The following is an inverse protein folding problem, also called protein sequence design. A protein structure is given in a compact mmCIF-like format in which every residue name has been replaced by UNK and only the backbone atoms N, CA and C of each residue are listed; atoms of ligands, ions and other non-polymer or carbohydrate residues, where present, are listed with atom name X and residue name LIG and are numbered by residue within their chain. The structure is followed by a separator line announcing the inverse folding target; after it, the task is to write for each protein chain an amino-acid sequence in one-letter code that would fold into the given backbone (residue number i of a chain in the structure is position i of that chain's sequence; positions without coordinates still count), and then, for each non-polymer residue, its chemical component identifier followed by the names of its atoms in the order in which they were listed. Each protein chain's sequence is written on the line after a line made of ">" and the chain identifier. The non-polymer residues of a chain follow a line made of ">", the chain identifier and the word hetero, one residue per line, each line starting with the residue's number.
data_IF_289691616866
#
_entry.id   IF_289691616866
#
_cell.length_a   1.000
_cell.length_b   1.000
_cell.length_c   1.000
_cell.angle_alpha   90.00
_cell.angle_beta   90.00
_cell.angle_gamma   90.00
#
_symmetry.space_group_name_H-M   'P 1'
#
loop_
_entity.id
_entity.type
_entity.pdbx_description
1 polymer ?
#
# COMPACT_ATOMS: atom_id res chain seq x y z
N UNK A 1 4.08 -4.11 5.95
CA UNK A 1 3.24 -2.88 5.50
C UNK A 1 1.65 -3.24 6.62
N UNK A 2 1.69 -2.19 7.04
CA UNK A 2 0.23 -1.95 7.44
C UNK A 2 -0.40 -0.54 6.99
N UNK A 3 -1.89 -0.15 7.20
CA UNK A 3 -2.14 1.16 6.89
C UNK A 3 -1.58 1.70 8.21
N UNK A 4 -1.60 1.00 9.15
CA UNK A 4 -1.00 2.34 10.41
C UNK A 4 0.17 3.02 10.33
N UNK A 5 1.22 2.89 9.74
CA UNK A 5 2.46 3.44 8.61
C UNK A 5 2.03 4.41 7.75
N UNK A 6 0.76 3.84 7.26
CA UNK A 6 0.23 5.05 5.50
C UNK A 6 -1.29 4.62 5.84
N UNK A 7 -1.58 6.02 6.96
CA UNK A 7 -3.50 5.38 7.36
C UNK A 7 -4.12 6.58 6.65
N UNK A 8 -3.91 7.20 5.16
CA UNK A 8 -4.50 7.17 4.58
C UNK A 8 -5.80 6.74 4.48
N UNK A 9 -5.74 5.33 3.31
CA UNK A 9 -6.64 4.53 3.12
C UNK A 9 -7.83 4.10 4.20
N UNK A 10 -7.21 3.66 5.49
CA UNK A 10 -7.40 3.65 6.76
C UNK A 10 -8.78 4.78 7.01
N UNK A 11 -8.31 6.23 7.17
CA UNK A 11 -9.29 7.38 7.95
C UNK A 11 -10.50 7.63 6.56
N UNK A 12 -9.66 7.84 5.24
CA UNK A 12 -10.58 7.87 4.23
C UNK A 12 -10.61 6.51 3.05
N UNK A 13 -11.75 5.64 3.83
CA UNK A 13 -11.57 4.10 3.09
C UNK A 13 -12.86 4.53 2.06
N UNK A 14 -12.14 4.19 0.44
CA UNK A 14 -12.86 4.59 -0.99
C UNK A 14 -12.68 5.76 -1.66
N UNK A 15 -11.93 6.95 -0.53
CA UNK A 15 -12.04 8.06 -1.29
C UNK A 15 -10.22 8.13 -1.05
N UNK A 16 -9.91 7.53 -0.81
CA UNK A 16 -8.62 8.37 -0.45
C UNK A 16 -7.55 6.61 -1.64
N UNK A 17 -7.56 7.01 -2.52
CA UNK A 17 -7.09 5.99 -3.74
C UNK A 17 -6.03 6.34 -4.31
N UNK A 18 -4.98 5.41 -3.94
CA UNK A 18 -3.49 5.85 -3.97
C UNK A 18 -3.15 5.07 -5.69
N UNK A 19 -2.52 5.05 -7.02
CA UNK A 19 -2.26 4.52 -7.53
C UNK A 19 -1.42 3.86 -7.39
N UNK A 20 -1.53 2.41 -7.86
CA UNK A 20 -0.84 1.47 -7.46
C UNK A 20 0.19 0.70 -8.68
N UNK A 21 1.21 0.74 -8.79
CA UNK A 21 2.52 -0.06 -9.53
C UNK A 21 2.79 -1.40 -8.77
N UNK A 22 3.15 -2.21 -9.47
CA UNK A 22 4.24 -3.19 -9.62
C UNK A 22 5.70 -3.21 -9.82
N UNK A 23 6.66 -3.74 -8.99
CA UNK A 23 8.19 -3.48 -9.30
C UNK A 23 8.57 -5.04 -9.14
N UNK A 24 9.10 -5.63 -10.67
CA UNK A 24 9.56 -6.84 -10.82
C UNK A 24 10.22 -6.77 -10.94
N UNK A 25 12.03 -7.15 -10.08
CA UNK A 25 13.40 -7.01 -10.42
C UNK A 25 13.94 -5.87 -10.86
N UNK A 26 13.57 -4.98 -10.72
CA UNK A 26 13.93 -3.85 -10.84
C UNK A 26 12.82 -2.60 -11.69
N UNK A 27 12.19 -2.98 -12.30
CA UNK A 27 11.29 -2.88 -13.26
C UNK A 27 9.79 -2.82 -13.37
N UNK A 28 8.90 -2.69 -13.84
CA UNK A 28 7.17 -2.14 -13.84
C UNK A 28 7.11 -3.29 -14.36
N UNK A 29 6.38 -4.04 -13.70
CA UNK A 29 5.74 -4.99 -14.10
C UNK A 29 4.90 -4.83 -14.91
N UNK A 30 4.72 -5.52 -16.04
CA UNK A 30 3.56 -5.88 -16.94
C UNK A 30 2.80 -6.87 -17.69
N UNK A 31 1.77 -6.97 -18.03
CA UNK A 31 1.20 -8.13 -18.54
C UNK A 31 -0.70 -8.31 -18.25
N UNK A 32 -0.83 -9.11 -17.94
CA UNK A 32 -2.24 -9.59 -18.06
C UNK A 32 -2.90 -9.38 -16.07
N UNK A 33 -3.41 -8.42 -16.54
CA UNK A 33 -4.28 -7.70 -15.03
C UNK A 33 -5.16 -8.74 -14.35
N UNK A 34 -5.27 -8.92 -13.24
CA UNK A 34 -6.53 -9.43 -12.73
C UNK A 34 -6.59 -8.85 -11.57
N UNK A 35 -8.28 -9.08 -10.86
CA UNK A 35 -8.54 -7.74 -10.10
C UNK A 35 -8.52 -8.80 -8.63
N UNK A 36 -7.72 -7.60 -7.95
CA UNK A 36 -7.16 -8.18 -6.43
C UNK A 36 -7.19 -7.01 -5.29
N UNK A 37 -6.90 -7.64 -4.31
CA UNK A 37 -7.15 -6.51 -2.93
C UNK A 37 -5.67 -6.77 -2.26
N UNK A 38 -5.29 -5.28 -1.63
CA UNK A 38 -4.30 -5.47 -0.89
C UNK A 38 -4.20 -5.05 0.06
N UNK A 39 -3.86 -6.15 1.19
CA UNK A 39 -4.01 -6.11 2.85
C UNK A 39 -2.58 -5.81 3.23
N UNK A 40 -2.85 -5.16 4.68
CA UNK A 40 -1.73 -4.77 5.13
C UNK A 40 -1.31 -6.19 5.98
N UNK A 41 -0.36 -5.84 6.87
CA UNK A 41 -0.03 -7.76 7.48
C UNK A 41 -0.97 -7.42 9.19
N UNK A 42 -1.58 -6.73 9.48
CA UNK A 42 -1.98 -6.94 11.09
C UNK A 42 -3.00 -7.99 11.12
N UNK A 43 -3.40 -8.18 12.35
CA UNK A 43 -4.53 -8.67 12.68
C UNK A 43 -5.98 -7.73 12.50
N UNK A 44 -5.93 -6.43 11.76
CA UNK A 44 -7.31 -5.43 11.80
C UNK A 44 -7.89 -5.67 10.33
N UNK A 45 -9.37 -6.28 10.35
CA UNK A 45 -9.75 -6.34 9.29
C UNK A 45 -9.89 -5.71 8.54
N UNK A 46 -9.91 -4.20 8.59
CA UNK A 46 -9.84 -2.49 8.03
C UNK A 46 -8.30 -2.58 7.65
N UNK A 47 -7.42 -3.19 7.48
CA UNK A 47 -6.36 -3.06 6.91
C UNK A 47 -5.91 -3.99 5.77
N UNK A 48 -6.53 -2.36 4.85
CA UNK A 48 -6.39 -3.07 3.55
C UNK A 48 -5.76 -1.28 2.90
N UNK A 49 -5.31 -1.29 2.11
CA UNK A 49 -5.07 -0.34 1.23
C UNK A 49 -5.68 -0.25 0.04
N UNK A 50 -5.99 -1.27 -0.52
CA UNK A 50 -6.95 -0.91 -1.50
C UNK A 50 -7.95 -1.98 -1.79
N UNK A 51 -9.31 -2.06 -2.66
CA UNK A 51 -9.86 -3.01 -2.98
C UNK A 51 -10.42 -2.86 -4.46
N UNK A 52 -10.03 -3.70 -5.26
CA UNK A 52 -10.64 -4.06 -6.33
C UNK A 52 -9.90 -3.66 -7.41
N UNK A 53 -8.43 -3.50 -7.43
CA UNK A 53 -7.68 -2.84 -8.06
C UNK A 53 -7.02 -4.12 -9.28
N UNK A 54 -7.29 -3.34 -10.56
CA UNK A 54 -6.72 -4.11 -11.50
C UNK A 54 -5.11 -3.91 -11.64
N UNK A 55 -4.57 -4.96 -11.09
CA UNK A 55 -2.81 -4.84 -11.44
C UNK A 55 -2.36 -6.14 -12.22
N UNK A 56 -0.77 -6.16 -12.40
CA UNK A 56 -0.74 -7.34 -12.82
C UNK A 56 -0.59 -8.07 -12.18
N UNK A 57 -0.53 -10.15 -12.54
CA UNK A 57 -0.60 -10.81 -11.88
C UNK A 57 0.73 -10.99 -10.50
N UNK A 58 0.76 -11.06 -9.85
CA UNK A 58 1.51 -10.51 -8.95
C UNK A 58 2.57 -11.88 -8.07
N UNK A 59 3.65 -11.91 -7.84
CA UNK A 59 4.49 -13.15 -7.02
C UNK A 59 5.49 -12.51 -5.54
N UNK A 60 5.35 -13.75 -5.20
CA UNK A 60 6.74 -13.15 -3.68
C UNK A 60 7.46 -12.62 -3.96
N UNK A 61 7.89 -11.60 -3.58
CA UNK A 61 9.18 -10.75 -4.10
C UNK A 61 8.83 -9.88 -4.94
N UNK A 62 7.75 -9.61 -5.51
CA UNK A 62 7.56 -7.94 -6.41
C UNK A 62 7.02 -6.94 -5.07
N UNK A 63 7.45 -6.04 -5.20
CA UNK A 63 6.90 -4.34 -4.47
C UNK A 63 5.75 -4.03 -5.03
N UNK A 64 4.85 -3.71 -4.18
CA UNK A 64 3.88 -2.87 -4.81
C UNK A 64 3.83 -1.34 -3.86
N UNK A 65 3.97 -0.64 -5.23
CA UNK A 65 3.93 0.55 -4.85
C UNK A 65 2.82 1.39 -4.84
N UNK A 66 2.60 2.35 -3.90
CA UNK A 66 1.11 3.15 -3.60
C UNK A 66 1.47 4.71 -4.10
N UNK A 67 1.42 5.13 -4.84
CA UNK A 67 1.54 6.63 -5.32
C UNK A 67 0.66 7.75 -4.76
N UNK A 68 1.30 9.10 -5.19
CA UNK A 68 0.81 10.32 -3.77
C UNK A 68 0.46 9.79 -2.61
N UNK A 69 2.19 9.51 -2.00
CA UNK A 69 1.86 9.20 -0.51
C UNK A 69 2.54 10.18 -0.32
N UNK A 70 3.12 11.61 -0.20
CA UNK A 70 3.72 12.38 0.33
C UNK A 70 2.94 13.25 1.37
N UNK A 71 1.39 13.43 1.24
CA UNK A 71 0.75 14.10 1.93
C UNK A 71 -0.13 13.39 3.24
N UNK A 72 0.01 13.61 3.81
CA UNK A 72 -1.29 13.00 5.20
C UNK A 72 -0.64 11.75 5.47
N UNK A 73 0.47 10.84 4.73
CA UNK A 73 0.28 9.69 5.31
C UNK A 73 1.24 9.42 6.28
N UNK A 74 2.29 9.62 6.09
CA UNK A 74 4.00 9.28 7.33
C UNK A 74 3.39 10.03 8.20
N UNK A 75 3.45 11.88 8.19
CA UNK A 75 2.92 12.51 9.27
C UNK A 75 1.28 12.17 10.13
N UNK A 76 0.65 11.56 9.41
CA UNK A 76 -0.30 10.75 10.36
C UNK A 76 -0.45 8.95 10.75
N UNK A 77 1.04 9.07 10.62
CA UNK A 77 1.02 7.26 11.36
C UNK A 77 1.07 7.06 12.72
N UNK A 78 0.60 6.16 13.29
CA UNK A 78 0.22 5.83 14.70
C UNK A 78 0.81 4.46 15.37
N UNK A 79 1.00 4.37 15.97
CA UNK A 79 1.39 2.86 16.81
C UNK A 79 0.66 1.82 16.90
N UNK A 80 -0.59 1.65 16.06
CA UNK A 80 -1.50 0.71 16.59
C UNK A 80 -0.79 -0.87 16.36
N UNK A 81 -1.29 -1.27 17.11
CA UNK A 81 -0.22 -3.14 17.45
C UNK A 81 0.76 -2.99 17.39
N UNK A 82 1.34 -1.64 17.61
CA UNK A 82 2.79 -1.65 17.79
C UNK A 82 4.04 -1.66 16.71
N UNK A 83 3.16 -1.55 15.56
CA UNK A 83 3.65 -0.73 14.35
C UNK A 83 4.88 0.20 14.63
N UNK A 84 5.99 -0.16 13.82
CA UNK A 84 7.15 1.11 13.91
C UNK A 84 6.98 1.86 12.69
N UNK A 85 7.72 3.48 12.55
CA UNK A 85 7.07 4.21 11.58
C UNK A 85 7.75 3.59 10.59
N UNK A 86 7.28 3.83 8.91
CA UNK A 86 8.35 2.96 7.85
C UNK A 86 9.53 4.15 7.58
N UNK A 87 10.28 3.41 7.27
CA UNK A 87 11.61 3.71 6.81
C UNK A 87 11.47 4.70 5.40
N UNK A 88 11.88 6.36 5.84
CA UNK A 88 12.29 7.43 4.87
C UNK A 88 12.90 7.52 4.12
N UNK A 89 12.99 7.52 2.91
CA UNK A 89 14.49 7.76 2.08
C UNK A 89 14.64 8.80 1.26
N UNK A 90 15.11 9.81 0.84
CA UNK A 90 15.50 11.58 0.31
C UNK A 90 16.54 11.72 -0.73
N UNK A 91 15.44 11.53 -2.02
CA UNK A 91 16.89 11.41 -2.71
C UNK A 91 17.49 12.53 -3.16
#
# INVERSE_FOLDING_TARGET
>A
ASTTQFPRPLFYPEKAIHPVAIIRDGILANGTTVMSNVYGCSTYSRDYFIKDASVPKTKIGDWVIFGNAGSYCAAAYTHFLGFLPAEEKFL
#
